data_IF_703717724502
#
_entry.id   IF_703717724502
#
_cell.length_a   1.000
_cell.length_b   1.000
_cell.length_c   1.000
_cell.angle_alpha   90.00
_cell.angle_beta   90.00
_cell.angle_gamma   90.00
#
_symmetry.space_group_name_H-M   'P 1'
#
loop_
_entity.id
_entity.type
_entity.pdbx_description
1 polymer ?
#
# COMPACT_ATOMS: atom_id res chain seq x y z
N UNK A 1 1.38 5.40 -8.56
CA UNK A 1 1.57 5.90 -6.73
C UNK A 1 3.02 6.75 -7.00
N UNK A 2 2.40 8.31 -6.56
CA UNK A 2 3.93 9.22 -6.49
C UNK A 2 3.45 9.78 -5.16
N UNK A 3 4.08 9.97 -4.19
CA UNK A 3 4.78 10.90 -3.39
C UNK A 3 5.84 12.04 -3.27
N UNK A 4 5.63 12.81 -2.53
CA UNK A 4 6.31 13.97 -2.65
C UNK A 4 6.16 14.68 -0.63
N UNK A 5 6.69 15.12 -0.59
CA UNK A 5 6.47 16.04 0.89
C UNK A 5 5.15 17.10 0.36
N UNK A 6 4.28 18.19 1.14
CA UNK A 6 3.64 18.91 1.34
C UNK A 6 4.61 20.38 1.37
N UNK A 7 4.48 21.40 0.22
CA UNK A 7 5.26 22.45 0.99
C UNK A 7 4.42 23.18 1.83
N UNK A 8 3.30 23.09 2.25
CA UNK A 8 2.19 24.34 2.60
C UNK A 8 1.91 23.18 4.20
N UNK A 9 1.79 22.64 4.06
CA UNK A 9 1.13 21.86 5.42
C UNK A 9 1.68 20.78 6.65
N UNK A 10 2.02 21.18 7.48
CA UNK A 10 2.80 20.18 8.64
C UNK A 10 1.95 19.96 9.72
N UNK A 11 1.86 18.77 10.27
CA UNK A 11 1.82 18.42 11.15
C UNK A 11 1.97 18.79 12.72
N UNK A 12 1.03 18.69 14.11
CA UNK A 12 0.98 19.06 15.02
C UNK A 12 2.30 19.29 15.72
N UNK A 13 3.50 18.69 14.92
CA UNK A 13 4.89 18.59 15.66
C UNK A 13 5.26 19.83 14.84
N UNK A 14 4.84 20.50 13.92
CA UNK A 14 5.90 21.10 12.50
C UNK A 14 6.22 20.36 11.85
N UNK A 15 6.44 19.19 11.63
CA UNK A 15 6.91 17.93 10.51
C UNK A 15 6.18 18.45 9.47
N UNK A 16 6.75 19.19 7.90
CA UNK A 16 5.74 18.22 6.71
C UNK A 16 5.25 17.14 6.54
N UNK A 17 3.81 17.12 6.00
CA UNK A 17 2.71 16.03 6.13
C UNK A 17 3.71 14.92 4.66
N UNK A 18 2.97 13.83 4.41
CA UNK A 18 3.37 13.12 3.08
C UNK A 18 2.23 13.62 2.37
N UNK A 19 2.14 14.20 0.92
CA UNK A 19 1.29 14.46 0.05
C UNK A 19 0.77 13.09 -1.00
N UNK A 20 -0.21 12.12 -1.04
CA UNK A 20 0.15 11.32 -2.02
C UNK A 20 -0.50 11.42 -3.11
N UNK A 21 -0.29 10.96 -4.27
CA UNK A 21 -1.14 10.90 -5.69
C UNK A 21 -0.58 9.14 -6.31
N UNK A 22 -2.20 8.55 -6.00
CA UNK A 22 -2.63 7.59 -6.42
C UNK A 22 -3.97 7.43 -7.45
N UNK A 23 -4.11 6.60 -7.70
CA UNK A 23 -5.47 5.50 -8.41
C UNK A 23 -5.23 3.91 -8.40
N UNK A 24 -6.29 3.59 -7.85
CA UNK A 24 -6.92 2.15 -8.16
C UNK A 24 -6.26 1.62 -9.96
N UNK A 25 -5.44 0.34 -9.77
CA UNK A 25 -5.43 0.21 -11.05
C UNK A 25 -6.14 -1.04 -11.56
N UNK A 26 -6.64 -1.46 -12.77
CA UNK A 26 -7.09 -2.61 -13.06
C UNK A 26 -7.34 -3.56 -12.37
N UNK A 27 -5.76 -3.67 -12.24
CA UNK A 27 -5.41 -5.11 -11.33
C UNK A 27 -5.55 -5.17 -9.95
N UNK A 28 -5.52 -3.59 -9.26
CA UNK A 28 -6.24 -4.24 -7.83
C UNK A 28 -7.59 -4.26 -7.61
N UNK A 29 -8.25 -4.02 -8.41
CA UNK A 29 -10.10 -3.97 -8.97
C UNK A 29 -10.10 -5.36 -9.03
N UNK A 30 -9.53 -6.41 -10.12
CA UNK A 30 -9.33 -7.50 -10.50
C UNK A 30 -9.22 -8.50 -9.54
N UNK A 31 -8.02 -7.84 -8.59
CA UNK A 31 -7.90 -8.54 -7.32
C UNK A 31 -9.41 -8.58 -6.10
N UNK A 32 -9.52 -7.54 -6.14
CA UNK A 32 -10.53 -7.28 -5.25
C UNK A 32 -11.76 -8.00 -5.42
N UNK A 33 -12.22 -8.08 -6.86
CA UNK A 33 -13.46 -8.67 -7.51
C UNK A 33 -13.03 -10.26 -7.09
N UNK A 34 -12.12 -10.42 -7.27
CA UNK A 34 -11.58 -12.29 -7.57
C UNK A 34 -11.94 -12.47 -5.97
N UNK A 35 -11.05 -11.72 -4.81
CA UNK A 35 -11.25 -11.74 -3.10
C UNK A 35 -12.19 -12.57 -2.42
N UNK A 36 -14.00 -11.51 -3.60
CA UNK A 36 -15.23 -11.73 -2.69
C UNK A 36 -15.32 -12.51 -3.20
N UNK A 37 -15.47 -13.14 -4.34
CA UNK A 37 -15.43 -14.53 -4.86
C UNK A 37 -15.08 -15.26 -4.30
N UNK A 38 -13.88 -15.61 -4.09
CA UNK A 38 -13.03 -16.48 -3.32
C UNK A 38 -13.57 -16.57 -2.03
N UNK A 39 -14.24 -15.49 -1.34
CA UNK A 39 -14.79 -15.94 0.18
C UNK A 39 -15.66 -16.08 0.19
N UNK A 40 -16.50 -15.73 -0.90
CA UNK A 40 -18.11 -16.36 -0.83
C UNK A 40 -17.98 -17.79 -1.02
N UNK A 41 -17.22 -18.23 -2.33
CA UNK A 41 -17.16 -19.93 -2.62
C UNK A 41 -16.40 -20.70 -0.93
N UNK A 42 -15.21 -20.02 -0.69
CA UNK A 42 -15.20 -21.03 0.96
C UNK A 42 -16.10 -21.04 1.80
N UNK A 43 -16.44 -19.89 2.13
CA UNK A 43 -17.90 -19.93 2.60
C UNK A 43 -19.00 -20.40 2.56
N UNK A 44 -19.13 -20.95 1.17
CA UNK A 44 -20.69 -21.48 0.66
C UNK A 44 -19.73 -22.89 1.11
N UNK A 45 -18.63 -23.06 0.49
CA UNK A 45 -18.36 -24.71 0.56
C UNK A 45 -18.33 -25.20 1.79
N UNK A 46 -17.90 -24.54 2.86
CA UNK A 46 -18.22 -25.05 4.58
C UNK A 46 -19.56 -25.11 5.09
N UNK A 47 -20.26 -24.43 4.34
CA UNK A 47 -21.87 -24.84 4.73
C UNK A 47 -22.63 -23.51 5.59
N UNK A 48 -21.17 -22.45 5.43
CA UNK A 48 -21.49 -20.75 5.88
C UNK A 48 -22.69 -20.72 5.01
N UNK A 49 -23.43 -19.11 5.64
CA UNK A 49 -23.86 -18.68 4.87
C UNK A 49 -23.87 -17.11 4.63
N UNK A 50 -23.40 -16.57 3.36
CA UNK A 50 -22.59 -15.10 3.02
C UNK A 50 -23.47 -14.24 3.35
N UNK A 51 -23.33 -13.42 4.48
CA UNK A 51 -24.21 -12.35 4.94
C UNK A 51 -23.79 -11.13 4.56
N UNK A 52 -24.85 -10.20 3.99
CA UNK A 52 -24.50 -8.64 3.26
C UNK A 52 -24.46 -8.94 1.62
N UNK A 53 -23.93 -7.44 1.54
CA UNK A 53 -23.61 -7.55 -0.04
C UNK A 53 -22.43 -7.51 -0.93
N UNK A 54 -22.38 -8.14 -1.77
CA UNK A 54 -21.07 -8.21 -2.12
C UNK A 54 -20.80 -6.67 -3.15
N UNK A 55 -19.75 -6.05 -2.74
CA UNK A 55 -19.71 -4.52 -3.58
C UNK A 55 -19.43 -4.61 -5.18
N UNK A 56 -20.10 -3.93 -6.16
CA UNK A 56 -19.87 -3.88 -7.20
C UNK A 56 -19.08 -2.45 -7.91
N UNK A 57 -18.64 -2.81 -9.63
CA UNK A 57 -17.86 -1.94 -9.78
C UNK A 57 -18.87 -0.51 -9.35
N UNK A 58 -19.93 -0.13 -8.86
CA UNK A 58 -20.22 1.18 -8.59
C UNK A 58 -19.43 1.82 -7.21
N UNK A 59 -18.91 0.69 -5.97
CA UNK A 59 -18.25 0.71 -5.04
C UNK A 59 -16.86 0.41 -5.42
N UNK A 60 -16.16 0.57 -6.37
CA UNK A 60 -14.69 -0.43 -6.75
C UNK A 60 -14.57 -1.43 -6.35
N UNK A 61 -15.65 -2.76 -6.29
CA UNK A 61 -15.05 -3.64 -5.89
C UNK A 61 -15.19 -3.81 -4.48
N UNK A 62 -14.70 -3.06 -3.06
CA UNK A 62 -14.51 -2.56 -2.13
C UNK A 62 -13.91 -2.52 -1.92
N UNK A 63 -13.18 -1.51 -2.99
CA UNK A 63 -11.25 -0.93 -2.21
C UNK A 63 -11.99 0.24 -1.63
N UNK A 64 -11.22 0.51 -0.52
CA UNK A 64 -11.39 1.81 0.41
C UNK A 64 -10.41 3.00 -0.37
N UNK A 65 -10.22 4.13 0.52
CA UNK A 65 -9.71 5.15 0.56
C UNK A 65 -8.08 4.43 1.01
N UNK A 66 -7.09 4.91 0.41
CA UNK A 66 -5.67 4.73 0.58
C UNK A 66 -5.20 5.10 2.28
N UNK A 67 -4.64 4.69 3.20
CA UNK A 67 -4.53 4.92 4.61
C UNK A 67 -5.23 3.81 5.53
N UNK A 68 -6.66 3.73 4.67
CA UNK A 68 -7.75 3.05 5.41
C UNK A 68 -7.11 1.22 6.54
N UNK A 69 -6.31 0.98 5.59
CA UNK A 69 -5.87 -0.66 6.04
C UNK A 69 -4.66 -0.41 6.37
N UNK A 70 -3.99 1.06 6.69
CA UNK A 70 -2.47 1.10 7.73
C UNK A 70 -1.26 0.18 7.45
N UNK A 71 -1.27 -0.42 5.90
CA UNK A 71 -0.25 -1.24 5.58
C UNK A 71 0.58 -0.08 4.11
N UNK A 72 1.07 0.86 4.23
CA UNK A 72 1.70 2.00 3.52
C UNK A 72 3.15 1.18 4.08
N UNK A 73 3.38 1.03 2.62
CA UNK A 73 5.01 0.35 2.23
C UNK A 73 5.62 0.59 1.27
N UNK A 74 6.95 0.68 0.91
CA UNK A 74 8.06 0.94 -0.15
C UNK A 74 8.59 2.33 -0.11
N UNK A 75 8.31 3.56 0.88
CA UNK A 75 8.80 4.51 1.21
C UNK A 75 10.19 5.15 0.79
N UNK A 76 11.14 4.01 1.26
CA UNK A 76 12.47 3.81 0.97
C UNK A 76 12.26 2.78 0.59
N UNK A 77 11.95 2.12 -0.63
CA UNK A 77 12.39 0.80 -0.94
C UNK A 77 13.76 0.38 -0.75
N UNK A 78 13.81 -1.10 -0.75
CA UNK A 78 15.11 -1.83 -1.02
C UNK A 78 14.91 -2.05 -2.19
N UNK A 79 16.44 -2.20 -2.97
CA UNK A 79 17.29 -2.50 -4.16
C UNK A 79 18.54 -2.31 -4.54
N UNK A 80 19.33 -3.22 -5.68
CA UNK A 80 20.60 -3.31 -6.28
C UNK A 80 20.86 -1.89 -6.78
N UNK A 81 20.00 -1.43 -7.59
CA UNK A 81 19.89 0.07 -8.25
C UNK A 81 20.05 1.38 -7.41
N UNK A 82 20.79 1.95 -6.76
CA UNK A 82 20.48 3.24 -6.23
C UNK A 82 20.10 4.01 -7.12
N UNK A 83 19.94 4.17 -8.48
CA UNK A 83 19.11 5.53 -9.10
C UNK A 83 17.04 4.56 -8.85
N UNK A 84 17.16 3.83 -8.40
CA UNK A 84 15.69 3.12 -8.11
C UNK A 84 15.55 2.59 -6.19
N UNK A 85 16.68 2.94 -6.13
CA UNK A 85 16.03 2.03 -4.43
C UNK A 85 16.45 3.06 -3.61
N UNK A 86 16.05 3.16 -2.31
CA UNK A 86 17.14 3.90 -1.31
C UNK A 86 17.80 3.30 -0.11
N UNK A 87 17.92 2.06 -0.19
CA UNK A 87 18.58 0.98 0.76
C UNK A 87 19.03 0.01 -0.56
N UNK A 88 20.15 -0.58 -0.07
CA UNK A 88 20.43 -1.75 -0.46
C UNK A 88 20.03 -3.23 0.19
N UNK A 89 20.08 -4.65 -0.27
CA UNK A 89 19.46 -5.37 0.14
C UNK A 89 20.34 -5.79 1.92
N UNK A 90 20.84 -5.15 2.10
CA UNK A 90 21.08 -5.22 3.41
C UNK A 90 20.41 -4.02 5.10
N UNK A 91 19.11 -3.57 3.83
CA UNK A 91 18.53 -2.21 4.45
C UNK A 91 19.27 -0.87 4.65
N UNK A 92 20.93 -1.15 4.00
CA UNK A 92 21.81 0.68 4.33
C UNK A 92 21.17 0.97 3.22
N UNK A 93 21.37 2.14 3.31
CA UNK A 93 21.61 3.40 2.43
C UNK A 93 22.50 3.35 1.34
N UNK A 94 22.30 3.65 0.21
CA UNK A 94 23.53 3.57 -0.78
C UNK A 94 24.71 4.73 -0.65
N UNK A 95 23.40 5.90 -0.26
CA UNK A 95 24.57 7.44 0.17
C UNK A 95 25.76 7.01 1.38
N UNK A 96 24.84 6.35 2.62
CA UNK A 96 25.44 6.52 4.22
C UNK A 96 26.22 4.92 4.62
N UNK A 97 26.94 4.77 4.98
CA UNK A 97 27.46 3.01 5.22
C UNK A 97 27.25 2.81 6.61
N UNK A 98 26.56 4.28 7.30
CA UNK A 98 26.33 3.79 8.47
C UNK A 98 24.78 3.81 8.90
N UNK A 99 23.65 4.40 7.96
CA UNK A 99 22.77 4.22 8.55
C UNK A 99 21.79 3.33 7.75
N UNK A 100 20.92 2.83 7.91
CA UNK A 100 19.83 1.66 7.81
C UNK A 100 18.50 2.02 8.18
N UNK A 101 17.40 1.31 7.36
CA UNK A 101 16.20 1.72 7.35
C UNK A 101 15.67 0.52 7.79
N UNK A 102 14.82 -0.01 9.01
CA UNK A 102 14.24 -1.51 9.27
C UNK A 102 13.24 -1.38 9.47
N UNK A 103 12.17 -0.90 8.17
CA UNK A 103 10.76 -0.61 8.28
C UNK A 103 10.07 -1.17 7.17
N UNK A 104 8.51 -1.49 7.14
CA UNK A 104 8.07 -1.91 6.30
C UNK A 104 7.70 -0.67 4.80
N UNK A 105 8.87 0.40 5.34
CA UNK A 105 9.37 1.39 4.01
C UNK A 105 10.26 1.07 2.92
N UNK A 106 10.59 -0.58 3.86
CA UNK A 106 12.00 -1.19 2.37
C UNK A 106 10.87 -2.06 1.55
N UNK A 107 9.97 -2.56 2.16
CA UNK A 107 9.03 -4.01 1.25
C UNK A 107 8.87 -3.08 -0.24
N UNK A 108 8.82 -3.88 -1.24
CA UNK A 108 8.82 -3.89 -2.25
C UNK A 108 6.83 -4.19 -2.83
#
# INVERSE_FOLDING_TARGET
LFRSIDPTTVDEFGIPVLRFNYSWSDFERKQARHMHNTFEEIIENMGGIVLGEKPGADRDYGLLNPGRIIHEVGTTRMGSDPKKSVVNEFEQLHDAKNVFIVDAGVSA
#
